data_IF_743172854744
#
_entry.id   IF_743172854744
#
_cell.length_a   1.000
_cell.length_b   1.000
_cell.length_c   1.000
_cell.angle_alpha   90.00
_cell.angle_beta   90.00
_cell.angle_gamma   90.00
#
_symmetry.space_group_name_H-M   'P 1'
#
loop_
_entity.id
_entity.type
_entity.pdbx_description
1 polymer ?
#
# COMPACT_ATOMS: atom_id res chain seq x y z
N UNK A 1 5.34 -28.71 11.24
CA UNK A 1 4.06 -27.09 10.86
C UNK A 1 3.94 -26.88 11.97
N UNK A 2 4.07 -25.12 12.40
CA UNK A 2 3.33 -24.38 13.17
C UNK A 2 3.90 -22.88 12.63
N UNK A 3 2.79 -22.51 11.51
CA UNK A 3 3.36 -20.96 11.04
C UNK A 3 2.99 -20.03 12.27
N UNK A 4 3.92 -19.52 12.90
CA UNK A 4 3.96 -18.22 14.03
C UNK A 4 3.02 -17.18 13.21
N UNK A 5 1.91 -16.82 12.70
CA UNK A 5 1.65 -15.86 11.84
C UNK A 5 1.71 -14.70 12.91
N UNK A 6 2.46 -13.45 12.84
CA UNK A 6 2.03 -12.60 14.04
C UNK A 6 0.49 -11.82 14.10
N UNK A 7 -0.14 -11.94 15.45
CA UNK A 7 -1.46 -11.09 15.65
C UNK A 7 -1.28 -9.38 14.72
N UNK A 8 -2.61 -8.90 14.76
CA UNK A 8 -2.48 -7.69 13.65
C UNK A 8 -2.51 -7.22 15.14
N UNK A 9 -1.27 -5.77 14.93
CA UNK A 9 -1.22 -5.00 15.94
C UNK A 9 -2.03 -4.27 16.40
N UNK A 10 -4.01 -3.99 16.46
CA UNK A 10 -4.60 -3.32 16.58
C UNK A 10 -5.86 -4.14 17.82
N UNK A 11 -5.15 -5.33 18.38
CA UNK A 11 -5.68 -5.55 19.46
C UNK A 11 -6.21 -5.21 20.71
N UNK A 12 -6.13 -3.10 20.44
CA UNK A 12 -6.71 -2.51 21.28
C UNK A 12 -7.86 -2.02 20.57
N UNK A 13 -9.07 -2.21 22.15
CA UNK A 13 -10.36 -2.09 22.20
C UNK A 13 -10.89 -1.22 20.88
N UNK A 14 -12.28 -1.72 20.57
CA UNK A 14 -13.13 -1.08 20.11
C UNK A 14 -14.70 -1.91 19.88
N UNK A 15 -15.41 -2.11 20.15
CA UNK A 15 -16.95 -2.75 20.08
C UNK A 15 -17.38 -3.47 18.62
N UNK A 16 -18.30 -4.19 18.53
CA UNK A 16 -18.61 -5.32 17.54
C UNK A 16 -18.70 -3.88 15.99
N UNK A 17 -18.13 -4.42 14.79
CA UNK A 17 -17.76 -3.56 14.10
C UNK A 17 -19.16 -3.52 13.18
N UNK A 18 -20.26 -1.74 12.96
CA UNK A 18 -20.97 -2.26 12.47
C UNK A 18 -20.19 -1.95 11.08
N UNK A 19 -20.78 -3.24 10.20
CA UNK A 19 -20.36 -3.73 8.54
C UNK A 19 -18.94 -3.12 8.36
N UNK A 20 -18.01 -3.15 9.08
CA UNK A 20 -16.38 -2.32 8.58
C UNK A 20 -15.80 -2.78 7.02
N UNK A 21 -15.85 -1.82 6.21
CA UNK A 21 -15.62 -1.14 5.36
C UNK A 21 -14.12 -2.32 5.21
N UNK A 22 -13.74 -3.17 4.61
CA UNK A 22 -12.16 -3.54 4.08
C UNK A 22 -11.85 -2.69 2.86
N UNK A 23 -9.92 -2.31 3.56
CA UNK A 23 -9.48 -1.72 1.93
C UNK A 23 -8.17 -2.19 2.36
N UNK A 24 -7.91 -2.43 0.80
CA UNK A 24 -6.83 -2.88 0.30
C UNK A 24 -5.87 -2.17 -0.55
N UNK A 25 -4.11 -2.32 -0.66
CA UNK A 25 -3.37 -1.44 -1.48
C UNK A 25 -3.27 -2.04 -2.91
N UNK A 26 -3.53 -1.65 -3.86
CA UNK A 26 -3.22 -2.29 -5.44
C UNK A 26 -2.34 -1.47 -6.17
N UNK A 27 -1.57 -2.34 -6.64
CA UNK A 27 -0.36 -1.72 -7.54
C UNK A 27 -0.86 -2.51 -8.94
N UNK A 28 -1.05 -1.40 -10.10
CA UNK A 28 -1.06 -1.59 -11.52
C UNK A 28 0.11 -1.32 -12.14
N UNK A 29 0.98 -2.53 -12.97
CA UNK A 29 1.75 -2.30 -13.73
C UNK A 29 1.35 -1.92 -15.20
N UNK A 30 1.57 -0.73 -15.55
CA UNK A 30 1.37 0.27 -16.71
C UNK A 30 1.20 -0.58 -17.92
N UNK A 31 2.61 -1.32 -18.25
CA UNK A 31 2.65 -2.01 -19.53
C UNK A 31 1.96 -3.12 -19.67
N UNK A 32 2.20 -4.32 -18.89
CA UNK A 32 1.61 -5.40 -18.41
C UNK A 32 0.28 -5.53 -18.23
N UNK A 33 -0.97 -4.15 -17.61
CA UNK A 33 -2.00 -4.30 -17.04
C UNK A 33 -2.08 -5.60 -15.97
N UNK A 34 -0.96 -5.83 -15.43
CA UNK A 34 -1.04 -6.99 -14.06
C UNK A 34 -1.13 -6.03 -13.21
N UNK A 35 -2.44 -5.89 -12.34
CA UNK A 35 -2.84 -5.64 -10.60
C UNK A 35 -2.01 -6.86 -9.70
N UNK A 36 -1.54 -6.51 -9.10
CA UNK A 36 -0.77 -7.18 -7.71
C UNK A 36 -1.56 -6.27 -6.60
N UNK A 37 -2.39 -7.25 -5.81
CA UNK A 37 -3.41 -7.23 -5.21
C UNK A 37 -2.74 -7.57 -3.39
N UNK A 38 -2.19 -6.26 -2.68
CA UNK A 38 -1.73 -6.81 -1.26
C UNK A 38 -3.13 -7.48 -0.07
N UNK A 39 -2.58 -7.48 0.68
CA UNK A 39 -3.58 -7.87 2.02
C UNK A 39 -4.24 -6.63 2.20
N UNK A 40 -5.70 -7.41 2.89
CA UNK A 40 -6.97 -6.08 3.36
C UNK A 40 -6.40 -6.00 4.74
N UNK A 41 -7.24 -4.73 5.41
CA UNK A 41 -7.24 -4.80 6.45
C UNK A 41 -8.75 -3.33 6.73
N UNK A 42 -9.34 -3.30 7.80
CA UNK A 42 -10.20 -2.41 8.03
C UNK A 42 -9.54 -0.64 7.95
N UNK A 43 -8.98 -1.11 8.93
CA UNK A 43 -7.77 0.57 9.24
C UNK A 43 -6.38 0.24 8.46
N UNK A 44 -6.20 0.81 7.42
CA UNK A 44 -5.09 1.13 6.74
C UNK A 44 -4.36 2.35 6.98
N UNK A 45 -3.25 2.01 8.19
CA UNK A 45 -2.22 3.20 8.31
C UNK A 45 -0.98 3.32 8.04
N UNK A 46 -0.32 4.16 8.11
CA UNK A 46 1.29 4.22 7.08
C UNK A 46 2.13 3.14 7.53
N UNK A 47 2.28 2.87 8.26
CA UNK A 47 2.76 1.48 8.89
C UNK A 47 2.54 0.12 7.83
N UNK A 48 0.95 0.00 8.18
CA UNK A 48 0.91 -1.06 7.16
C UNK A 48 0.76 -0.54 5.27
N UNK A 49 0.73 0.02 5.33
CA UNK A 49 0.62 0.81 3.63
C UNK A 49 2.46 0.96 3.21
N UNK A 50 3.32 1.30 3.61
CA UNK A 50 4.46 1.29 3.68
C UNK A 50 4.95 -0.38 3.64
N UNK A 51 4.55 -1.11 5.33
CA UNK A 51 4.47 -2.79 5.05
C UNK A 51 4.62 -3.76 3.63
N UNK A 52 3.47 -3.42 3.01
CA UNK A 52 2.84 -3.82 1.97
C UNK A 52 3.62 -3.65 0.58
N UNK A 53 4.13 -2.11 0.71
CA UNK A 53 4.74 -1.79 -0.49
C UNK A 53 6.10 -2.51 -0.58
N UNK A 54 6.84 -3.11 0.62
CA UNK A 54 7.88 -3.62 0.27
C UNK A 54 7.86 -4.77 -0.31
N UNK A 55 6.83 -5.62 -0.63
CA UNK A 55 6.72 -6.86 -1.48
C UNK A 55 5.43 -6.38 -2.56
N UNK A 56 5.55 -5.61 -3.33
CA UNK A 56 4.29 -5.29 -4.40
C UNK A 56 3.85 -6.26 -5.32
N UNK A 57 4.46 -7.79 -4.67
CA UNK A 57 4.43 -8.67 -5.75
C UNK A 57 4.59 -9.19 -7.10
N UNK A 58 5.39 -8.26 -7.15
CA UNK A 58 6.07 -8.41 -9.14
C UNK A 58 7.66 -7.55 -8.84
N UNK A 59 9.08 -8.19 -9.67
CA UNK A 59 9.78 -7.82 -9.91
C UNK A 59 9.95 -6.48 -9.82
N UNK A 60 10.60 -5.43 -8.89
CA UNK A 60 10.41 -3.88 -9.09
C UNK A 60 11.71 -3.44 -10.14
N UNK A 61 12.52 -4.25 -10.44
CA UNK A 61 13.95 -4.51 -11.16
C UNK A 61 13.62 -3.49 -12.89
N UNK A 62 13.02 -3.20 -13.34
CA UNK A 62 12.45 -2.55 -14.54
C UNK A 62 11.55 -1.05 -14.75
N UNK A 63 10.93 -1.15 -13.58
CA UNK A 63 9.77 -0.30 -13.02
C UNK A 63 10.81 1.06 -13.04
N UNK A 64 10.55 2.36 -13.71
CA UNK A 64 10.97 3.57 -13.35
C UNK A 64 10.15 4.86 -12.44
N UNK A 65 8.98 4.39 -12.31
CA UNK A 65 8.27 5.31 -11.81
C UNK A 65 7.33 4.98 -11.29
N UNK A 66 6.62 5.33 -9.71
CA UNK A 66 5.26 5.06 -8.98
C UNK A 66 4.82 5.79 -8.86
N UNK A 67 3.23 5.85 -9.60
CA UNK A 67 1.78 6.96 -8.90
C UNK A 67 1.53 6.49 -8.05
N UNK A 68 1.22 7.08 -7.23
CA UNK A 68 0.51 7.07 -6.22
C UNK A 68 -0.55 8.54 -6.03
N UNK A 69 -1.70 8.45 -5.34
CA UNK A 69 -2.11 9.85 -4.81
C UNK A 69 -1.91 10.17 -3.95
N UNK A 70 -2.67 11.51 -3.01
CA UNK A 70 -2.35 12.29 -2.20
C UNK A 70 -2.73 11.74 -0.59
N UNK A 71 -3.62 10.79 -0.35
CA UNK A 71 -4.13 10.18 0.80
C UNK A 71 -2.39 9.76 2.20
N UNK A 72 -2.55 10.44 3.11
CA UNK A 72 -1.61 11.14 3.94
C UNK A 72 -1.33 9.23 4.24
N UNK A 73 -1.51 8.56 4.13
CA UNK A 73 -0.83 6.99 4.41
C UNK A 73 0.43 6.68 3.87
N UNK A 74 0.49 7.08 2.57
CA UNK A 74 1.51 6.95 1.62
C UNK A 74 2.43 8.77 2.10
N UNK A 75 2.98 8.23 3.39
CA UNK A 75 4.14 8.81 4.00
C UNK A 75 5.25 8.37 3.21
N UNK A 76 6.53 9.38 3.40
CA UNK A 76 8.00 8.84 3.31
C UNK A 76 8.29 7.77 3.48
N UNK A 77 7.73 6.95 4.43
CA UNK A 77 8.37 5.42 4.15
C UNK A 77 7.71 4.74 3.38
N UNK A 78 6.60 4.89 2.50
CA UNK A 78 6.46 4.32 1.42
C UNK A 78 6.93 4.64 0.58
N UNK A 79 7.01 6.03 0.42
CA UNK A 79 8.08 6.36 -0.71
C UNK A 79 9.39 6.08 -0.92
N UNK A 80 10.03 5.89 0.57
CA UNK A 80 11.13 5.46 0.42
C UNK A 80 11.72 3.83 0.08
N UNK A 81 10.34 3.28 0.12
CA UNK A 81 10.46 1.58 -0.26
C UNK A 81 11.23 1.67 -1.91
N UNK A 82 10.52 2.78 -2.71
CA UNK A 82 10.61 2.99 -3.83
C UNK A 82 11.79 3.21 -4.24
N UNK A 83 11.96 4.50 -3.81
CA UNK A 83 13.34 4.97 -3.69
C UNK A 83 14.47 4.01 -3.72
N UNK A 84 14.95 3.36 -2.63
CA UNK A 84 15.44 2.46 -2.52
C UNK A 84 16.00 1.44 -3.74
N UNK A 85 14.83 1.15 -5.02
CA UNK A 85 14.81 0.32 -5.82
C UNK A 85 14.99 1.70 -7.05
N UNK A 86 15.57 2.53 -6.84
CA UNK A 86 15.68 3.70 -7.78
C UNK A 86 14.89 3.98 -8.66
N UNK A 87 13.42 3.94 -8.03
CA UNK A 87 12.17 4.52 -8.80
C UNK A 87 12.17 5.86 -8.44
N UNK A 88 11.26 7.01 -9.40
CA UNK A 88 10.47 7.92 -8.86
C UNK A 88 9.59 7.86 -8.45
N UNK A 89 9.23 8.29 -7.36
CA UNK A 89 7.97 8.71 -7.09
C UNK A 89 7.21 10.24 -7.66
N UNK A 90 6.03 9.93 -7.95
CA UNK A 90 5.18 10.60 -8.03
C UNK A 90 3.92 10.96 -7.91
N UNK A 91 3.42 12.00 -7.75
CA UNK A 91 1.87 11.85 -6.68
C UNK A 91 0.92 12.95 -7.97
N UNK A 92 0.09 12.13 -8.01
CA UNK A 92 -1.47 12.65 -8.92
C UNK A 92 -1.24 14.78 -8.85
N UNK A 93 -1.74 14.52 -10.19
CA UNK A 93 -2.21 16.69 -9.56
C UNK A 93 -2.99 16.49 -8.98
N UNK A 94 -3.41 17.92 -8.90
CA UNK A 94 -4.50 18.47 -7.60
C UNK A 94 -5.98 17.55 -8.87
N UNK A 95 -6.74 17.66 -8.09
CA UNK A 95 -8.23 17.28 -8.65
C UNK A 95 -8.44 18.91 -9.34
N UNK A 96 -8.46 18.91 -10.93
CA UNK A 96 -9.21 19.69 -11.25
C UNK A 96 -11.05 19.80 -10.22
N UNK A 97 -11.36 20.96 -10.08
CA UNK A 97 -12.59 20.61 -9.62
C UNK A 97 -13.36 21.55 -10.64
N UNK A 98 -14.31 20.46 -11.10
CA UNK A 98 -15.32 21.46 -12.05
C UNK A 98 -16.38 21.81 -11.19
#
# INVERSE_FOLDING_TARGET
>A
MSSLLPPPLDAGAQGPPTAAALRKLAFLQHRTRKLHITRVTAHPTTQWVSQQARNPGSRVESLRFVLRDRDSKYADSFDAVFEAEEMKVLSNAPRLRA
#
